data_IF_854786022628
#
_entry.id   IF_854786022628
#
_cell.length_a   1.000
_cell.length_b   1.000
_cell.length_c   1.000
_cell.angle_alpha   90.00
_cell.angle_beta   90.00
_cell.angle_gamma   90.00
#
_symmetry.space_group_name_H-M   'P 1'
#
loop_
_entity.id
_entity.type
_entity.pdbx_description
1 polymer ?
#
# COMPACT_ATOMS: atom_id res chain seq x y z
N UNK A 1 8.41 17.43 5.12
CA UNK A 1 7.93 16.66 5.89
C UNK A 1 8.13 15.59 5.67
N UNK A 2 8.75 14.96 6.19
CA UNK A 2 9.59 13.53 5.81
C UNK A 2 7.95 12.32 6.49
N UNK A 3 7.98 11.83 5.50
CA UNK A 3 6.39 10.32 6.19
C UNK A 3 7.28 9.47 5.18
N UNK A 4 7.28 8.26 6.67
CA UNK A 4 7.65 7.01 6.21
C UNK A 4 6.86 5.91 6.62
N UNK A 5 6.56 4.70 6.05
CA UNK A 5 5.95 3.71 5.76
C UNK A 5 6.91 2.52 6.30
N UNK A 6 6.06 1.86 7.30
CA UNK A 6 6.71 0.27 7.31
C UNK A 6 5.62 -0.70 6.90
N UNK A 7 6.15 -1.35 6.06
CA UNK A 7 5.01 -2.56 5.46
C UNK A 7 5.29 -3.79 5.91
N UNK A 8 4.65 -4.56 5.91
CA UNK A 8 4.80 -6.15 6.06
C UNK A 8 3.64 -7.21 5.51
N UNK A 9 4.18 -7.33 4.26
CA UNK A 9 3.32 -8.72 3.58
C UNK A 9 3.78 -10.09 3.97
N UNK A 10 2.96 -10.42 3.92
CA UNK A 10 2.90 -12.22 4.21
C UNK A 10 2.18 -13.09 3.22
N UNK A 11 2.99 -13.67 2.39
CA UNK A 11 1.74 -15.14 1.72
C UNK A 11 1.85 -16.09 2.83
N UNK A 12 0.54 -16.44 2.50
CA UNK A 12 0.27 -17.76 2.94
C UNK A 12 -0.41 -19.19 2.07
N UNK A 13 0.29 -19.96 1.91
CA UNK A 13 -0.32 -20.70 1.20
C UNK A 13 -1.28 -21.55 1.47
N UNK A 14 -2.50 -21.96 0.74
CA UNK A 14 -3.48 -23.06 0.79
C UNK A 14 -3.21 -23.98 0.27
N UNK A 15 -4.14 -25.19 0.72
CA UNK A 15 -4.44 -26.56 -0.78
C UNK A 15 -4.83 -25.78 -2.03
N UNK A 16 -4.76 -26.87 -3.12
CA UNK A 16 -4.91 -26.43 -4.59
C UNK A 16 -4.03 -25.16 -4.88
N UNK A 17 -3.45 -24.38 -4.43
CA UNK A 17 -2.26 -23.58 -5.22
C UNK A 17 -3.33 -22.30 -4.52
N UNK A 18 -4.27 -21.82 -3.96
CA UNK A 18 -4.83 -20.58 -3.18
C UNK A 18 -3.79 -20.12 -2.40
N UNK A 19 -3.53 -18.79 -2.08
CA UNK A 19 -3.32 -17.79 -1.25
C UNK A 19 -4.01 -17.21 -0.59
N UNK A 20 -3.53 -16.89 0.47
CA UNK A 20 -4.21 -15.40 1.52
C UNK A 20 -2.89 -15.13 1.25
N UNK A 21 -2.74 -13.73 0.99
CA UNK A 21 -1.57 -12.39 1.20
C UNK A 21 -2.31 -11.41 2.47
N UNK A 22 -1.24 -11.45 3.22
CA UNK A 22 -2.00 -9.65 3.93
C UNK A 22 -0.49 -9.09 4.25
N UNK A 23 -1.22 -7.64 4.12
CA UNK A 23 -0.29 -6.60 3.48
C UNK A 23 -0.79 -5.83 5.06
N UNK A 24 0.20 -5.26 6.17
CA UNK A 24 0.10 -4.33 7.07
C UNK A 24 1.62 -2.97 6.26
N UNK A 25 0.61 -2.02 6.73
CA UNK A 25 1.19 -0.31 6.82
C UNK A 25 1.16 0.07 7.81
N UNK A 26 1.94 0.44 8.28
CA UNK A 26 2.41 1.46 10.12
C UNK A 26 2.78 2.91 9.68
N UNK A 27 2.05 3.78 9.21
CA UNK A 27 2.29 5.14 8.53
C UNK A 27 2.82 6.05 9.63
N UNK A 28 4.36 6.34 9.62
CA UNK A 28 4.65 7.96 10.48
C UNK A 28 5.05 9.28 9.73
N UNK A 29 4.59 9.59 10.05
CA UNK A 29 4.99 11.26 9.56
C UNK A 29 5.78 12.20 10.75
N UNK A 30 6.44 13.20 9.87
CA UNK A 30 7.09 14.24 10.57
C UNK A 30 7.22 15.48 9.64
N UNK A 31 6.09 16.09 10.03
CA UNK A 31 6.45 17.61 9.81
C UNK A 31 7.23 18.64 10.58
N UNK A 32 8.09 19.19 9.88
CA UNK A 32 8.90 20.18 10.94
C UNK A 32 7.82 21.07 11.47
N UNK A 33 8.14 21.60 12.21
CA UNK A 33 7.15 22.93 13.33
C UNK A 33 5.74 22.92 12.98
N UNK A 34 5.41 21.70 13.13
CA UNK A 34 3.97 20.91 13.19
C UNK A 34 4.01 19.84 14.52
N UNK A 35 3.55 20.04 15.39
CA UNK A 35 3.27 19.05 16.89
C UNK A 35 2.25 17.82 16.10
N UNK A 36 1.07 18.58 15.75
CA UNK A 36 -0.26 17.73 15.32
C UNK A 36 0.16 16.95 14.44
N UNK A 37 0.95 17.08 13.55
CA UNK A 37 1.92 16.33 12.15
C UNK A 37 2.87 15.06 12.56
N UNK A 38 3.39 15.01 13.72
CA UNK A 38 4.54 14.00 14.73
C UNK A 38 4.41 12.72 15.45
N UNK A 39 4.02 11.53 14.33
CA UNK A 39 3.92 10.58 14.80
C UNK A 39 3.36 9.39 14.36
N UNK A 40 2.90 8.37 15.00
CA UNK A 40 2.10 7.09 14.52
C UNK A 40 1.02 7.68 13.79
N UNK A 41 0.40 7.17 12.57
CA UNK A 41 -0.85 7.23 11.93
C UNK A 41 -1.69 6.33 11.89
N UNK A 42 -2.95 6.07 11.41
CA UNK A 42 -3.68 5.37 11.56
C UNK A 42 -3.18 3.69 10.40
N UNK A 43 -2.88 2.50 11.21
CA UNK A 43 -2.28 1.59 10.53
C UNK A 43 -3.95 0.91 9.57
N UNK A 44 -3.04 0.47 8.57
CA UNK A 44 -3.57 0.03 7.69
C UNK A 44 -3.72 -1.66 7.61
N UNK A 45 -4.71 -2.47 7.09
CA UNK A 45 -4.11 -3.77 7.08
C UNK A 45 -5.51 -4.26 6.04
N UNK A 46 -4.71 -5.10 4.98
CA UNK A 46 -5.29 -5.78 4.08
C UNK A 46 -5.11 -7.31 4.19
N UNK A 47 -6.29 -7.88 4.12
CA UNK A 47 -6.00 -9.43 3.72
C UNK A 47 -7.15 -9.86 2.37
N UNK A 48 -5.93 -10.92 1.00
CA UNK A 48 -6.73 -10.79 0.07
C UNK A 48 -6.22 -12.38 -0.46
N UNK A 49 -7.81 -13.15 -0.42
CA UNK A 49 -8.02 -14.42 -1.13
C UNK A 49 -7.61 -14.31 -2.46
N UNK A 50 -6.58 -15.05 -2.94
CA UNK A 50 -5.71 -15.07 -4.11
C UNK A 50 -5.98 -16.54 -4.82
N UNK A 51 -6.83 -16.69 -6.00
CA UNK A 51 -7.17 -17.82 -6.71
C UNK A 51 -5.69 -18.32 -6.94
N UNK A 52 -5.33 -19.34 -7.61
CA UNK A 52 -4.27 -19.80 -8.49
C UNK A 52 -4.60 -19.40 -10.03
N UNK A 53 -3.06 -19.13 -10.05
CA UNK A 53 -3.14 -18.48 -11.88
C UNK A 53 -3.41 -19.35 -12.56
N UNK A 54 -4.01 -18.07 -13.21
CA UNK A 54 -4.14 -19.06 -14.97
C UNK A 54 -3.63 -18.07 -16.43
N UNK A 55 -2.54 -18.58 -16.85
CA UNK A 55 -1.73 -17.97 -18.07
C UNK A 55 -1.51 -16.76 -17.47
N UNK A 56 -0.79 -17.00 -16.25
CA UNK A 56 -0.05 -16.19 -15.65
C UNK A 56 -1.04 -14.81 -14.79
N UNK A 57 -2.18 -14.89 -15.18
CA UNK A 57 -3.19 -13.98 -14.76
C UNK A 57 -3.46 -14.45 -12.92
N UNK A 58 -3.66 -13.65 -12.42
CA UNK A 58 -4.51 -13.88 -11.09
C UNK A 58 -5.36 -12.71 -10.16
N UNK A 59 -6.46 -12.95 -9.56
CA UNK A 59 -7.43 -12.87 -9.39
C UNK A 59 -7.21 -13.00 -7.84
N UNK A 60 -8.01 -11.59 -7.45
CA UNK A 60 -8.51 -11.84 -5.75
C UNK A 60 -9.08 -10.85 -4.97
N UNK A 61 -10.08 -11.57 -4.20
CA UNK A 61 -10.66 -10.65 -3.27
C UNK A 61 -10.64 -10.90 -1.60
N UNK A 62 -11.18 -9.94 -1.01
CA UNK A 62 -10.62 -9.79 0.40
C UNK A 62 -11.31 -8.77 1.14
N UNK A 63 -10.55 -8.21 2.33
CA UNK A 63 -10.93 -6.78 2.96
C UNK A 63 -9.79 -5.73 3.15
N UNK A 64 -10.12 -4.36 2.83
CA UNK A 64 -9.08 -3.77 3.29
C UNK A 64 -9.70 -2.52 4.89
N UNK A 65 -8.28 -2.56 5.49
CA UNK A 65 -9.18 -1.84 6.66
C UNK A 65 -7.98 -0.94 7.36
N UNK A 66 -8.87 -0.14 8.16
CA UNK A 66 -8.04 0.88 8.57
C UNK A 66 -8.62 0.78 10.29
N UNK A 67 -7.35 0.89 10.96
CA UNK A 67 -7.29 0.76 12.30
C UNK A 67 -6.99 2.08 13.49
N UNK A 68 -7.86 2.45 14.07
CA UNK A 68 -7.44 3.73 14.75
C UNK A 68 -6.09 3.62 15.54
N UNK A 69 -5.05 3.77 15.30
CA UNK A 69 -3.71 3.73 15.30
C UNK A 69 -3.15 5.17 15.80
N UNK A 70 -3.63 6.22 15.21
CA UNK A 70 -3.10 7.01 15.09
C UNK A 70 -2.33 8.01 16.26
N UNK A 71 -1.55 8.24 16.54
CA UNK A 71 -1.09 8.79 18.07
C UNK A 71 -0.96 10.20 18.20
N UNK A 72 -1.54 11.31 17.30
CA UNK A 72 -2.60 12.48 17.44
C UNK A 72 -3.83 12.41 16.24
N UNK A 73 -4.54 13.41 16.52
CA UNK A 73 -5.63 13.87 15.48
C UNK A 73 -5.41 14.04 14.38
N UNK A 74 -4.46 14.82 13.59
CA UNK A 74 -4.05 15.20 12.81
C UNK A 74 -3.42 13.99 11.28
N UNK A 75 -3.07 13.13 12.10
CA UNK A 75 -2.71 11.56 11.86
C UNK A 75 -3.53 10.43 11.64
N UNK A 76 -4.67 11.03 11.25
CA UNK A 76 -5.88 9.65 11.37
C UNK A 76 -7.00 9.69 11.16
N UNK A 77 -8.66 9.60 11.12
CA UNK A 77 -9.88 9.20 11.14
C UNK A 77 -10.18 8.73 12.53
N UNK A 78 -8.56 8.15 13.01
CA UNK A 78 -9.36 7.78 14.47
C UNK A 78 -10.54 6.58 14.87
N UNK A 79 -10.99 6.68 13.68
CA UNK A 79 -11.92 5.13 13.16
C UNK A 79 -11.55 3.82 12.40
N UNK A 80 -12.53 3.03 13.06
CA UNK A 80 -12.58 1.30 12.71
C UNK A 80 -12.75 1.56 11.36
N UNK A 81 -12.24 1.63 10.43
CA UNK A 81 -12.99 1.39 8.74
C UNK A 81 -12.59 -0.10 8.15
N UNK A 82 -13.39 -0.20 7.73
CA UNK A 82 -13.26 -1.63 6.71
C UNK A 82 -14.23 -1.82 5.72
N UNK A 83 -13.62 -2.52 4.35
CA UNK A 83 -14.60 -3.22 3.58
C UNK A 83 -13.82 -3.54 2.08
N UNK A 84 -15.07 -4.28 1.30
CA UNK A 84 -13.93 -4.81 0.36
C UNK A 84 -12.80 -4.60 -0.47
N UNK A 85 -11.95 -5.38 -1.13
CA UNK A 85 -10.94 -5.34 -1.74
C UNK A 85 -10.97 -6.43 -3.22
N UNK A 86 -10.39 -5.84 -4.03
CA UNK A 86 -11.01 -6.92 -5.10
C UNK A 86 -9.94 -6.67 -6.17
N UNK A 87 -8.75 -7.49 -6.71
CA UNK A 87 -7.70 -7.41 -7.52
C UNK A 87 -7.73 -8.51 -8.62
N UNK A 88 -7.43 -7.79 -9.38
CA UNK A 88 -6.54 -8.62 -10.59
C UNK A 88 -5.01 -8.49 -10.82
N UNK A 89 -4.36 -9.21 -11.28
CA UNK A 89 -2.36 -8.79 -11.28
C UNK A 89 -2.56 -10.38 -12.48
N UNK A 90 -1.36 -9.68 -13.62
CA UNK A 90 -0.57 -10.46 -14.16
C UNK A 90 1.07 -10.36 -13.91
N UNK A 91 1.35 -11.72 -13.52
CA UNK A 91 3.12 -11.60 -13.34
C UNK A 91 3.97 -12.94 -14.34
N UNK A 92 4.83 -12.17 -14.84
CA UNK A 92 5.72 -13.31 -15.62
C UNK A 92 6.99 -13.04 -15.06
N UNK A 93 8.15 -13.63 -15.62
CA UNK A 93 9.66 -13.49 -15.99
C UNK A 93 10.37 -11.80 -15.58
N UNK A 94 9.25 -11.23 -16.51
CA UNK A 94 9.71 -10.01 -16.81
C UNK A 94 8.91 -8.95 -16.64
N UNK A 95 7.66 -8.91 -16.70
CA UNK A 95 6.54 -8.06 -16.12
C UNK A 95 5.65 -8.45 -14.83
N UNK A 96 5.44 -7.58 -14.22
CA UNK A 96 3.96 -7.91 -13.09
C UNK A 96 3.73 -6.21 -13.35
N UNK A 97 2.33 -6.65 -13.53
CA UNK A 97 0.68 -5.88 -13.00
C UNK A 97 0.00 -5.92 -12.42
N UNK A 98 -0.64 -5.22 -11.55
CA UNK A 98 -1.76 -5.06 -10.58
C UNK A 98 -2.80 -3.94 -10.76
N UNK A 99 -3.73 -4.51 -10.90
CA UNK A 99 -5.39 -3.57 -10.79
C UNK A 99 -5.82 -3.80 -9.26
N UNK A 100 -6.33 -3.24 -8.51
CA UNK A 100 -6.90 -3.56 -7.05
C UNK A 100 -8.04 -1.87 -6.99
N UNK A 101 -8.80 -2.38 -6.54
CA UNK A 101 -10.17 -1.69 -6.15
C UNK A 101 -10.75 -1.74 -4.86
N UNK A 102 -11.00 -0.81 -3.89
CA UNK A 102 -11.19 -1.40 -2.60
C UNK A 102 -12.30 0.18 -2.46
N UNK A 103 -13.41 -0.61 -1.59
CA UNK A 103 -14.19 0.39 -0.72
C UNK A 103 -14.31 0.07 0.89
N UNK A 104 -14.09 1.25 1.36
CA UNK A 104 -14.04 1.28 2.70
C UNK A 104 -14.85 2.34 3.78
N UNK A 105 -15.77 1.85 5.01
CA UNK A 105 -16.70 2.65 5.52
C UNK A 105 -16.09 2.58 6.89
N UNK A 106 -16.80 3.71 7.80
CA UNK A 106 -16.85 3.61 8.86
C UNK A 106 -17.13 2.07 9.35
N UNK A 107 -16.75 1.36 10.12
CA UNK A 107 -17.59 0.88 11.23
C UNK A 107 -17.69 0.85 12.64
N UNK A 108 -16.55 1.78 13.15
CA UNK A 108 -17.08 2.27 14.83
C UNK A 108 -16.12 3.06 15.38
N UNK A 109 -16.12 3.94 16.68
CA UNK A 109 -15.33 4.83 16.62
C UNK A 109 -16.15 5.85 17.43
N UNK A 110 -14.94 7.05 18.24
CA UNK A 110 -15.78 8.03 19.26
C UNK A 110 -16.88 8.86 18.26
N UNK A 111 -17.64 9.31 19.59
CA UNK A 111 -18.89 9.97 18.83
C UNK A 111 -17.78 11.72 18.44
N UNK A 112 -18.51 11.85 17.27
CA UNK A 112 -17.74 13.13 17.06
C UNK A 112 -16.99 12.99 16.15
N UNK A 113 -16.31 11.80 15.71
CA UNK A 113 -15.30 12.02 14.77
C UNK A 113 -15.50 12.13 13.03
N UNK A 114 -14.78 12.47 12.52
CA UNK A 114 -15.39 12.28 11.07
C UNK A 114 -15.22 10.92 10.55
N UNK A 115 -16.76 11.05 9.69
CA UNK A 115 -16.58 9.17 9.20
C UNK A 115 -15.87 9.07 7.90
N UNK A 116 -15.69 8.20 7.93
CA UNK A 116 -14.91 7.48 6.65
C UNK A 116 -15.37 6.83 5.86
N UNK A 117 -15.61 7.71 4.20
CA UNK A 117 -16.25 6.71 3.38
C UNK A 117 -14.99 6.77 2.20
N UNK A 118 -14.34 5.57 1.27
CA UNK A 118 -13.46 6.11 0.82
C UNK A 118 -12.93 5.03 -0.26
N UNK A 119 -12.99 5.14 -1.86
CA UNK A 119 -12.72 4.26 -2.38
C UNK A 119 -11.35 4.35 -3.16
N UNK A 120 -10.57 3.52 -3.22
CA UNK A 120 -9.62 3.19 -3.44
C UNK A 120 -8.95 2.56 -4.58
N UNK A 121 -8.32 2.70 -6.16
CA UNK A 121 -8.28 2.55 -6.90
C UNK A 121 -6.55 2.47 -7.05
N UNK A 122 -6.09 1.17 -6.43
CA UNK A 122 -4.51 0.93 -6.91
C UNK A 122 -3.97 0.07 -8.32
N UNK A 123 -2.97 0.77 -8.65
CA UNK A 123 -2.12 -0.03 -9.90
C UNK A 123 -1.04 0.37 -10.23
N UNK A 124 -0.54 -0.81 -10.37
CA UNK A 124 0.82 -0.94 -10.39
C UNK A 124 1.59 -2.03 -11.73
N UNK A 125 2.90 -1.56 -12.31
CA UNK A 125 3.35 -1.85 -13.32
C UNK A 125 5.04 -2.08 -12.71
N UNK A 126 5.35 -3.19 -13.22
CA UNK A 126 6.61 -3.24 -13.30
C UNK A 126 7.65 -4.01 -13.92
N UNK A 127 8.74 -3.28 -14.84
CA UNK A 127 9.43 -4.59 -16.00
C UNK A 127 10.65 -4.93 -15.00
N UNK A 128 11.20 -5.97 -14.93
CA UNK A 128 13.11 -6.24 -14.85
C UNK A 128 13.87 -5.85 -16.05
N UNK A 129 14.85 -5.20 -15.88
CA UNK A 129 15.68 -4.87 -16.67
C UNK A 129 16.64 -5.32 -17.07
N UNK A 130 16.88 -6.98 -16.07
CA UNK A 130 17.99 -7.37 -16.35
C UNK A 130 18.91 -7.04 -14.69
N UNK A 131 19.96 -8.34 -14.55
CA UNK A 131 20.95 -8.13 -13.72
C UNK A 131 20.23 -7.28 -12.19
N UNK A 132 19.27 -7.94 -12.05
CA UNK A 132 18.36 -7.49 -10.61
C UNK A 132 17.81 -6.28 -10.53
N UNK A 133 17.85 -5.45 -11.68
CA UNK A 133 17.37 -4.27 -11.84
C UNK A 133 15.93 -4.39 -12.26
N UNK A 134 15.23 -3.32 -11.82
CA UNK A 134 13.24 -3.30 -12.33
C UNK A 134 13.21 -1.61 -12.27
N UNK A 135 12.40 -1.29 -12.86
CA UNK A 135 11.53 -0.10 -13.22
C UNK A 135 10.60 -0.13 -13.10
N UNK A 136 9.26 0.51 -12.40
CA UNK A 136 7.90 0.40 -12.53
C UNK A 136 7.32 1.93 -12.36
N UNK A 137 5.94 1.90 -12.38
CA UNK A 137 5.01 2.95 -12.03
C UNK A 137 4.02 2.45 -10.96
N UNK A 138 3.88 2.81 -10.10
CA UNK A 138 2.58 2.79 -9.56
C UNK A 138 1.53 4.14 -9.70
N UNK A 139 0.34 4.01 -9.30
CA UNK A 139 -1.29 4.65 -9.08
C UNK A 139 -1.98 4.93 -8.18
N UNK A 140 -2.06 5.79 -7.42
CA UNK A 140 -3.01 5.38 -6.48
C UNK A 140 -4.25 6.19 -6.75
N UNK A 141 -5.72 5.96 -7.38
CA UNK A 141 -6.89 7.64 -7.18
C UNK A 141 -7.86 6.86 -6.12
N UNK A 142 -7.64 8.11 -4.79
CA UNK A 142 -8.66 7.71 -3.61
C UNK A 142 -9.37 8.91 -3.68
N UNK A 143 -10.61 8.16 -3.65
CA UNK A 143 -12.01 9.63 -3.10
C UNK A 143 -12.99 9.67 -2.47
N UNK A 144 -12.71 10.21 -2.02
CA UNK A 144 -12.86 10.35 -0.45
C UNK A 144 -14.24 11.12 -0.40
N UNK A 145 -15.35 10.22 -0.17
CA UNK A 145 -16.99 10.54 -0.34
C UNK A 145 -17.76 11.58 0.70
N UNK A 146 -16.72 11.60 2.06
CA UNK A 146 -16.84 12.78 2.87
C UNK A 146 -16.38 13.78 2.69
N UNK A 147 -15.47 13.99 2.03
CA UNK A 147 -14.69 14.95 1.62
C UNK A 147 -15.52 16.05 0.84
N UNK A 148 -15.17 17.48 0.59
CA UNK A 148 -16.08 18.67 0.06
C UNK A 148 -14.82 19.24 -1.03
N UNK A 149 -15.91 19.87 -2.08
CA UNK A 149 -15.61 19.71 -3.26
C UNK A 149 -13.62 19.46 -3.89
N UNK A 150 -12.50 19.97 -4.06
CA UNK A 150 -11.76 19.66 -4.49
C UNK A 150 -11.02 18.08 -3.91
N UNK A 151 -10.86 18.53 -2.52
CA UNK A 151 -10.41 17.68 -1.45
C UNK A 151 -10.92 16.24 -1.43
N UNK A 152 -11.58 15.73 -2.09
CA UNK A 152 -12.40 14.62 -2.17
C UNK A 152 -11.28 13.81 -3.19
N UNK A 153 -10.17 14.18 -4.19
CA UNK A 153 -9.67 12.93 -4.68
C UNK A 153 -8.03 13.45 -4.62
N UNK A 154 -7.36 12.06 -4.13
CA UNK A 154 -5.88 12.02 -3.99
C UNK A 154 -5.37 10.88 -5.06
N UNK A 155 -4.21 11.79 -5.66
CA UNK A 155 -3.92 10.70 -7.01
C UNK A 155 -2.26 11.00 -6.61
N UNK A 156 -1.89 10.16 -6.09
CA UNK A 156 -0.66 10.13 -6.38
C UNK A 156 -0.18 9.48 -7.50
N UNK A 157 0.94 9.44 -8.29
CA UNK A 157 1.58 8.40 -9.25
C UNK A 157 3.05 8.56 -8.87
N UNK A 158 3.65 7.63 -8.68
CA UNK A 158 5.35 7.40 -8.51
C UNK A 158 5.49 6.20 -9.49
N UNK A 159 7.00 7.04 -10.25
CA UNK A 159 8.01 6.08 -11.01
C UNK A 159 8.94 5.55 -9.96
N UNK A 160 9.40 3.99 -9.97
CA UNK A 160 10.92 3.40 -9.20
C UNK A 160 11.43 3.33 -10.01
N UNK A 161 12.77 2.89 -9.61
CA UNK A 161 13.90 2.32 -10.20
C UNK A 161 14.34 1.82 -9.01
N UNK A 162 15.24 0.45 -9.17
CA UNK A 162 15.34 -0.77 -7.78
C UNK A 162 16.27 -1.46 -8.33
N UNK A 163 16.82 -2.03 -7.54
CA UNK A 163 17.64 -3.48 -7.47
C UNK A 163 17.73 -4.37 -6.55
N UNK A 164 17.56 -5.55 -7.32
CA UNK A 164 17.53 -6.65 -6.36
C UNK A 164 19.18 -7.16 -5.76
N UNK A 165 19.75 -7.03 -4.66
CA UNK A 165 20.76 -7.40 -4.44
C UNK A 165 20.23 -8.91 -3.76
N UNK A 166 20.90 -10.22 -4.10
CA UNK A 166 21.20 -11.33 -3.67
C UNK A 166 21.93 -11.59 -2.58
N UNK A 167 21.77 -12.33 -1.25
CA UNK A 167 23.12 -12.13 -0.58
C UNK A 167 23.32 -14.04 -0.54
N UNK A 168 22.13 -14.89 -0.21
CA UNK A 168 22.05 -16.15 -1.14
C UNK A 168 20.75 -16.75 -1.18
N UNK A 169 20.46 -17.69 -1.60
CA UNK A 169 19.28 -18.34 -2.17
C UNK A 169 18.05 -18.20 -2.12
N UNK A 170 17.67 -17.99 -0.48
CA UNK A 170 16.54 -17.08 0.27
C UNK A 170 16.44 -16.19 0.93
N UNK A 171 17.67 -14.94 0.62
CA UNK A 171 18.09 -13.45 1.30
C UNK A 171 18.15 -13.13 -0.07
N UNK A 172 17.53 -11.53 -0.03
CA UNK A 172 17.66 -10.64 -0.83
C UNK A 172 17.11 -9.37 -0.22
N UNK A 173 17.75 -8.08 -0.60
CA UNK A 173 17.90 -6.57 -0.27
C UNK A 173 16.95 -6.52 -1.27
N UNK A 174 16.12 -5.66 -1.45
CA UNK A 174 15.77 -4.87 -2.99
C UNK A 174 15.88 -2.99 -2.41
N UNK A 175 16.60 -2.68 -2.63
CA UNK A 175 16.95 -0.97 -3.15
C UNK A 175 16.42 -0.04 -3.65
N UNK A 176 15.08 0.83 -3.88
CA UNK A 176 15.01 1.49 -5.04
C UNK A 176 15.02 3.19 -4.39
N UNK A 177 14.84 3.79 -5.60
CA UNK A 177 14.37 5.60 -5.33
C UNK A 177 13.22 5.44 -5.68
N UNK A 178 12.31 6.31 -5.88
CA UNK A 178 11.11 7.10 -5.85
C UNK A 178 11.12 8.18 -6.08
N UNK A 179 9.60 8.42 -7.38
CA UNK A 179 9.49 10.13 -7.58
C UNK A 179 8.10 9.71 -7.42
N UNK A 180 7.78 11.02 -6.84
CA UNK A 180 6.06 10.69 -6.53
C UNK A 180 6.06 12.51 -7.31
N UNK A 181 4.75 11.96 -8.16
CA UNK A 181 3.59 13.36 -8.57
C UNK A 181 2.43 13.32 -7.61
N UNK A 182 2.15 14.53 -6.91
CA UNK A 182 0.37 14.26 -6.89
C UNK A 182 -0.25 15.13 -7.45
N UNK A 183 -1.08 14.47 -8.38
CA UNK A 183 -1.98 15.32 -9.61
C UNK A 183 -2.41 15.57 -8.79
N UNK A 184 -3.42 15.10 -8.30
CA UNK A 184 -4.60 15.68 -7.34
C UNK A 184 -3.96 15.45 -5.48
N UNK A 185 -4.48 16.66 -4.89
CA UNK A 185 -4.05 16.85 -3.27
C UNK A 185 -5.31 16.68 -2.80
N UNK A 186 -6.00 15.79 -2.05
CA UNK A 186 -7.43 16.08 -1.63
C UNK A 186 -7.32 16.81 -0.26
N UNK A 187 -5.67 17.43 -0.01
CA UNK A 187 -5.45 18.53 1.20
C UNK A 187 -4.49 19.34 0.53
N UNK A 188 -4.07 20.71 1.66
CA UNK A 188 -3.54 21.56 1.61
C UNK A 188 -1.89 21.37 1.78
N UNK A 189 -1.61 20.37 2.68
CA UNK A 189 -0.55 20.22 2.96
C UNK A 189 0.74 18.65 2.31
N UNK A 190 -0.15 18.38 0.91
CA UNK A 190 0.89 16.83 0.47
C UNK A 190 1.55 18.49 -0.76
N UNK A 191 2.80 17.73 -0.49
CA UNK A 191 4.24 18.24 -1.52
C UNK A 191 3.63 17.59 -3.17
N UNK A 192 3.74 18.48 -4.28
CA UNK A 192 2.95 18.67 -5.69
C UNK A 192 4.08 17.05 -5.76
N UNK A 193 5.50 16.86 -5.46
CA UNK A 193 6.70 15.71 -6.04
C UNK A 193 7.21 15.42 -4.15
N UNK A 194 7.47 14.52 -4.44
CA UNK A 194 7.89 13.75 -3.31
C UNK A 194 9.07 12.81 -3.88
N UNK A 195 10.01 12.84 -3.23
CA UNK A 195 11.25 11.81 -3.47
C UNK A 195 11.79 11.13 -2.09
N UNK A 196 11.82 9.84 -2.81
CA UNK A 196 11.79 8.68 -1.71
C UNK A 196 12.58 7.13 -1.73
N UNK A 197 13.22 6.47 -1.05
CA UNK A 197 13.90 5.51 -1.16
C UNK A 197 13.25 4.28 -0.50
N UNK A 198 12.92 3.14 -1.19
CA UNK A 198 12.25 2.18 -0.68
C UNK A 198 13.41 0.97 -0.32
N UNK A 199 13.55 0.29 0.79
CA UNK A 199 14.43 -1.11 1.26
C UNK A 199 13.00 -2.12 1.30
N UNK A 200 12.96 -3.27 0.40
CA UNK A 200 12.23 -4.29 0.82
C UNK A 200 13.31 -5.87 0.95
N UNK A 201 13.65 -6.27 2.25
CA UNK A 201 13.66 -7.41 2.78
C UNK A 201 13.33 -8.56 2.51
N UNK A 202 13.80 -9.45 1.35
CA UNK A 202 13.07 -10.74 0.87
C UNK A 202 13.78 -11.74 2.11
N UNK A 203 12.99 -11.96 3.65
CA UNK A 203 13.11 -12.80 3.96
C UNK A 203 12.69 -14.32 3.88
N UNK A 204 13.22 -16.00 4.09
CA UNK A 204 12.70 -17.31 3.69
C UNK A 204 11.78 -16.89 4.08
N UNK A 205 10.72 -17.91 3.75
CA UNK A 205 9.38 -18.85 4.54
C UNK A 205 10.36 -19.58 6.13
N UNK A 206 9.97 -19.12 6.88
CA UNK A 206 10.33 -19.39 8.33
C UNK A 206 9.74 -20.67 8.35
N UNK A 207 10.05 -21.94 8.51
CA UNK A 207 10.27 -23.28 8.80
C UNK A 207 9.18 -23.68 9.77
N UNK A 208 8.08 -23.62 9.50
CA UNK A 208 7.02 -23.78 10.08
C UNK A 208 6.08 -24.74 9.38
N UNK A 209 5.54 -25.83 9.54
CA UNK A 209 4.98 -26.89 8.51
C UNK A 209 6.24 -27.80 7.99
N UNK A 210 6.61 -28.60 8.21
CA UNK A 210 7.25 -29.94 7.67
C UNK A 210 5.89 -30.80 8.34
#
# INVERSE_FOLDING_TARGET
GLVNDVTLTKPFALPQSWAIITNTILPTTMIQNSAEYRGLGDANIAAVLVAPPRDNVFVGAGVDTFLPSATRAGLGARNWAAGPLVGVGYQDDVISAYLGLSQRWTLGGPAGQTRTSLTALRSQFSAGLGDGWSAGVNGQADYDWEGTGRARWTVPVSLTLSRVLTFSDNRALQIGGLITHNAKTGGPQRAVWEFGLNLTFVVPRGYFLR
#
